data_IF_830730879759
#
_entry.id   IF_830730879759
#
_cell.length_a   1.000
_cell.length_b   1.000
_cell.length_c   1.000
_cell.angle_alpha   90.00
_cell.angle_beta   90.00
_cell.angle_gamma   90.00
#
_symmetry.space_group_name_H-M   'P 1'
#
loop_
_entity.id
_entity.type
_entity.pdbx_description
1 polymer ?
#
# COMPACT_ATOMS: atom_id res chain seq x y z
N UNK A 1 -33.73 45.77 36.17
CA UNK A 1 -33.41 46.92 34.10
C UNK A 1 -32.29 46.24 33.95
N UNK A 2 -32.68 45.84 32.84
CA UNK A 2 -31.57 45.38 32.06
C UNK A 2 -31.44 46.45 30.84
N UNK A 3 -30.22 46.81 30.71
CA UNK A 3 -29.99 47.79 30.10
C UNK A 3 -29.69 46.96 28.41
N UNK A 4 -30.74 47.41 27.95
CA UNK A 4 -30.62 46.78 26.00
C UNK A 4 -29.25 47.40 25.75
N UNK A 5 -28.52 46.15 25.08
CA UNK A 5 -27.04 46.71 24.32
C UNK A 5 -27.58 47.35 22.87
N UNK A 6 -26.51 48.43 23.19
CA UNK A 6 -26.57 49.41 21.91
C UNK A 6 -26.24 48.58 20.84
N UNK A 7 -26.70 49.08 19.78
CA UNK A 7 -26.58 48.73 18.47
C UNK A 7 -25.19 49.04 17.80
N UNK A 8 -24.16 49.67 18.73
CA UNK A 8 -22.76 49.55 18.30
C UNK A 8 -22.34 48.47 19.08
N UNK A 9 -22.27 47.58 20.47
CA UNK A 9 -22.41 46.48 20.67
C UNK A 9 -22.84 45.03 20.29
N UNK A 10 -24.02 45.11 19.78
CA UNK A 10 -24.66 44.04 18.75
C UNK A 10 -23.84 44.02 17.73
N UNK A 11 -23.51 44.73 17.03
CA UNK A 11 -22.44 45.00 16.02
C UNK A 11 -20.90 44.21 16.17
N UNK A 12 -20.36 44.53 17.26
CA UNK A 12 -19.09 44.16 18.02
C UNK A 12 -19.33 43.00 18.12
N UNK A 13 -20.10 42.45 18.70
CA UNK A 13 -20.32 40.82 19.24
C UNK A 13 -20.89 40.18 18.08
N UNK A 14 -21.11 40.72 17.00
CA UNK A 14 -22.02 39.92 15.51
C UNK A 14 -20.32 39.83 14.79
N UNK A 15 -19.96 40.71 14.90
CA UNK A 15 -17.85 40.94 14.51
C UNK A 15 -17.21 39.85 14.98
N UNK A 16 -17.17 40.07 16.17
CA UNK A 16 -15.82 39.31 16.86
C UNK A 16 -16.70 37.77 17.25
N UNK A 17 -18.34 37.76 16.85
CA UNK A 17 -18.72 35.96 16.75
C UNK A 17 -17.96 35.25 15.70
N UNK A 18 -18.64 36.44 14.63
CA UNK A 18 -18.08 35.64 12.92
C UNK A 18 -16.57 35.60 13.04
N UNK A 19 -15.71 36.03 13.08
CA UNK A 19 -14.74 36.46 13.49
C UNK A 19 -13.37 34.73 14.01
N UNK A 20 -14.23 34.98 15.29
CA UNK A 20 -13.97 33.76 15.73
C UNK A 20 -14.35 32.49 15.06
N UNK A 21 -15.83 32.05 15.14
CA UNK A 21 -16.21 31.09 14.06
C UNK A 21 -15.52 30.82 13.12
N UNK A 22 -14.81 31.59 12.38
CA UNK A 22 -14.06 32.02 10.77
C UNK A 22 -12.40 31.21 11.55
N UNK A 23 -11.65 32.13 12.24
CA UNK A 23 -10.53 31.38 12.83
C UNK A 23 -10.36 30.13 13.17
N UNK A 24 -12.16 29.67 14.06
CA UNK A 24 -11.95 28.07 14.25
C UNK A 24 -12.22 27.13 13.45
N UNK A 25 -13.08 27.50 12.33
CA UNK A 25 -12.67 26.46 10.86
C UNK A 25 -11.59 26.47 9.99
N UNK A 26 -10.86 27.98 10.38
CA UNK A 26 -9.49 27.89 9.82
C UNK A 26 -8.77 26.96 10.47
N UNK A 27 -8.52 26.83 11.94
CA UNK A 27 -7.81 25.87 12.82
C UNK A 27 -8.16 24.54 12.51
N UNK A 28 -9.37 24.13 12.62
CA UNK A 28 -10.31 22.84 11.56
C UNK A 28 -9.22 22.32 10.71
N UNK A 29 -9.13 23.06 9.85
CA UNK A 29 -8.55 23.04 8.23
C UNK A 29 -7.30 22.98 8.29
N UNK A 30 -6.11 23.06 9.50
CA UNK A 30 -4.78 23.17 9.87
C UNK A 30 -3.75 22.16 8.96
N UNK A 31 -3.80 21.24 8.10
CA UNK A 31 -3.55 20.33 7.41
C UNK A 31 -2.20 21.27 6.22
N UNK A 32 -2.72 22.18 5.98
CA UNK A 32 -2.31 23.14 4.57
C UNK A 32 -1.40 24.68 5.32
N UNK A 33 -1.06 24.81 6.44
CA UNK A 33 -0.76 26.02 7.56
C UNK A 33 0.78 25.17 7.59
N UNK A 34 0.85 24.08 8.27
CA UNK A 34 1.93 23.24 8.33
C UNK A 34 2.57 22.74 7.01
N UNK A 35 1.78 22.64 6.07
CA UNK A 35 3.02 22.88 4.40
C UNK A 35 3.48 24.00 4.39
N UNK A 36 2.90 24.93 4.56
CA UNK A 36 3.46 26.79 4.57
C UNK A 36 4.63 26.77 5.11
N UNK A 37 4.42 26.85 6.54
CA UNK A 37 5.33 27.37 7.68
C UNK A 37 6.12 26.22 7.69
N UNK A 38 6.31 24.97 7.65
CA UNK A 38 7.39 23.97 7.23
C UNK A 38 7.95 23.70 6.09
N UNK A 39 8.16 24.52 4.88
CA UNK A 39 8.60 24.42 3.62
C UNK A 39 10.09 23.39 4.08
N UNK A 40 9.74 22.43 3.01
CA UNK A 40 11.11 21.33 3.21
C UNK A 40 12.30 22.30 2.37
N UNK A 41 13.37 22.23 3.29
CA UNK A 41 14.52 22.50 3.10
C UNK A 41 15.39 22.07 3.21
N UNK A 42 15.83 20.63 2.79
CA UNK A 42 16.31 19.04 2.73
C UNK A 42 16.38 18.72 1.54
N UNK A 43 17.59 18.84 1.01
CA UNK A 43 18.15 18.12 0.03
C UNK A 43 17.93 16.09 0.02
N UNK A 44 17.09 15.60 0.45
CA UNK A 44 16.58 14.35 0.91
C UNK A 44 16.76 13.95 -0.46
N UNK A 45 17.33 12.36 -1.02
CA UNK A 45 16.85 12.09 -2.24
C UNK A 45 15.64 11.65 -2.12
N UNK A 46 15.29 11.90 -3.50
CA UNK A 46 13.71 11.76 -4.13
C UNK A 46 13.75 10.02 -4.56
N UNK A 47 12.64 9.13 -3.92
CA UNK A 47 12.49 7.95 -4.30
C UNK A 47 11.45 7.75 -5.05
N UNK A 48 10.54 8.57 -4.87
CA UNK A 48 9.08 7.84 -5.80
C UNK A 48 8.14 9.06 -5.73
N UNK A 49 6.87 8.46 -6.54
CA UNK A 49 6.18 9.78 -6.25
C UNK A 49 4.68 8.74 -6.00
N UNK A 50 3.32 9.78 -5.39
CA UNK A 50 2.32 8.77 -5.29
C UNK A 50 1.81 9.06 -6.46
N UNK A 51 1.19 7.65 -7.38
CA UNK A 51 0.39 7.86 -7.88
C UNK A 51 -1.09 7.35 -7.58
N UNK A 52 -1.42 6.38 -6.96
CA UNK A 52 -2.82 6.44 -6.48
C UNK A 52 -2.98 6.48 -4.99
N UNK A 53 -4.32 6.60 -4.37
CA UNK A 53 -4.64 6.61 -3.09
C UNK A 53 -6.10 6.34 -3.03
N UNK A 54 -6.65 5.85 -2.34
CA UNK A 54 -7.64 5.58 -1.91
C UNK A 54 -8.08 5.70 -0.27
N UNK A 55 -9.34 6.40 -0.15
CA UNK A 55 -9.72 6.74 1.55
C UNK A 55 -8.52 7.19 2.32
N UNK A 56 -8.02 6.61 3.35
CA UNK A 56 -7.15 7.15 4.06
C UNK A 56 -5.85 6.39 3.97
N UNK A 57 -4.94 7.62 3.68
CA UNK A 57 -3.64 7.42 2.97
C UNK A 57 -2.92 8.29 3.93
N UNK A 58 -1.85 8.26 4.56
CA UNK A 58 -1.37 9.08 6.06
C UNK A 58 0.46 9.25 5.23
N UNK A 59 0.96 9.95 5.57
CA UNK A 59 2.11 10.18 5.00
C UNK A 59 3.06 10.83 6.44
N UNK A 60 4.46 10.28 6.86
CA UNK A 60 5.18 10.90 7.90
C UNK A 60 6.60 10.98 7.19
N UNK A 61 6.77 12.44 7.38
CA UNK A 61 8.17 13.06 6.73
C UNK A 61 9.37 12.31 7.46
N UNK A 62 10.05 12.13 7.11
CA UNK A 62 11.19 11.54 7.71
C UNK A 62 11.82 12.64 8.72
N UNK A 63 11.55 14.19 8.64
CA UNK A 63 12.02 15.10 9.51
C UNK A 63 10.97 15.45 10.70
N UNK A 64 9.76 14.57 10.46
CA UNK A 64 8.73 15.16 11.20
C UNK A 64 8.02 14.19 11.95
N UNK A 65 7.83 14.32 12.86
CA UNK A 65 6.93 13.06 13.74
C UNK A 65 5.09 13.18 13.62
N UNK A 66 4.94 13.73 12.59
CA UNK A 66 3.34 13.84 12.37
C UNK A 66 3.13 13.13 11.55
N UNK A 67 2.16 12.35 11.41
CA UNK A 67 1.11 11.70 10.52
C UNK A 67 0.29 12.99 9.78
N UNK A 68 0.57 13.17 8.67
CA UNK A 68 -0.26 13.66 7.06
C UNK A 68 -0.93 13.62 6.33
N UNK A 69 -2.14 13.37 6.16
CA UNK A 69 -2.92 13.04 4.72
C UNK A 69 -1.92 12.76 3.34
N UNK A 70 -1.46 12.06 3.30
CA UNK A 70 -0.69 12.45 1.62
C UNK A 70 -1.87 12.77 0.45
N UNK A 71 -1.07 12.99 -0.65
CA UNK A 71 -1.84 13.59 -1.49
C UNK A 71 -1.42 12.80 -3.38
N UNK A 72 -2.47 12.36 -3.98
CA UNK A 72 -1.95 11.88 -5.32
C UNK A 72 -0.89 13.33 -5.79
N UNK A 73 0.33 12.35 -6.70
CA UNK A 73 1.34 13.18 -7.38
C UNK A 73 2.36 13.82 -5.98
N UNK A 74 2.07 13.27 -4.97
CA UNK A 74 3.02 13.84 -4.39
C UNK A 74 4.33 13.29 -4.00
N UNK A 75 5.36 14.49 -4.05
CA UNK A 75 6.91 13.17 -4.31
C UNK A 75 7.20 12.55 -2.98
N UNK A 76 7.73 11.79 -2.94
CA UNK A 76 8.46 10.66 -1.72
C UNK A 76 10.02 10.80 -1.08
N UNK A 77 10.15 11.30 -0.41
CA UNK A 77 11.61 11.77 -0.17
C UNK A 77 12.30 9.98 0.76
N UNK A 78 13.91 10.15 0.75
CA UNK A 78 14.51 9.25 1.56
C UNK A 78 14.07 9.14 3.20
N UNK A 79 13.73 8.25 4.26
CA UNK A 79 13.24 8.11 5.09
C UNK A 79 11.35 8.24 5.58
N UNK A 80 10.63 8.97 4.45
CA UNK A 80 9.60 8.66 4.43
C UNK A 80 8.65 7.49 4.84
N UNK A 81 7.60 7.67 5.94
CA UNK A 81 6.82 6.23 6.03
C UNK A 81 5.41 6.71 5.05
N UNK A 82 4.92 5.77 4.84
CA UNK A 82 3.37 5.41 4.24
C UNK A 82 2.51 4.27 5.04
N UNK A 83 1.05 4.80 5.29
CA UNK A 83 0.66 4.31 6.41
C UNK A 83 -0.56 4.28 5.29
N UNK A 84 -1.10 3.15 5.32
CA UNK A 84 -3.11 2.87 4.65
C UNK A 84 -3.78 2.45 5.85
N UNK A 85 -4.84 3.14 6.30
CA UNK A 85 -5.60 2.73 7.11
C UNK A 85 -7.01 1.15 6.39
N UNK A 86 -7.43 1.02 7.65
CA UNK A 86 -8.45 0.28 6.91
C UNK A 86 -9.29 0.69 5.59
N UNK A 87 -9.53 -0.34 4.58
CA UNK A 87 -10.00 -0.04 3.45
C UNK A 87 -9.38 0.64 2.64
N UNK A 88 -8.16 0.94 2.69
CA UNK A 88 -7.19 2.18 2.62
C UNK A 88 -6.32 1.47 1.45
N UNK A 89 -6.08 1.76 0.19
CA UNK A 89 -4.44 1.65 -0.71
C UNK A 89 -3.91 2.79 -1.12
N UNK A 90 -2.84 2.21 -1.50
CA UNK A 90 -1.57 3.17 -2.16
C UNK A 90 -0.64 2.05 -2.90
N UNK A 91 -0.69 3.31 -4.45
CA UNK A 91 -0.10 2.80 -5.39
C UNK A 91 1.19 4.04 -5.63
N UNK A 92 2.61 3.58 -5.58
CA UNK A 92 3.61 4.13 -5.47
C UNK A 92 4.52 4.03 -6.98
N UNK A 93 4.70 4.98 -7.42
CA UNK A 93 6.00 4.96 -8.26
C UNK A 93 7.09 5.13 -7.89
N UNK A 94 8.22 4.31 -7.53
CA UNK A 94 9.39 4.34 -7.27
C UNK A 94 10.75 4.77 -8.51
N UNK A 95 11.49 5.37 -7.94
CA UNK A 95 12.70 5.49 -8.68
C UNK A 95 13.14 4.12 -9.33
N UNK A 96 13.50 3.87 -11.11
CA UNK A 96 13.84 2.92 -11.79
C UNK A 96 12.34 2.21 -12.22
N UNK A 97 11.34 2.46 -12.09
CA UNK A 97 10.39 2.23 -12.31
C UNK A 97 9.65 1.15 -12.42
N UNK A 98 9.86 0.80 -10.75
CA UNK A 98 9.10 -0.72 -9.45
C UNK A 98 7.99 0.59 -9.62
N UNK A 99 7.02 -0.23 -9.35
CA UNK A 99 5.94 0.01 -8.72
C UNK A 99 5.30 -0.60 -7.47
N UNK A 100 5.05 -0.31 -5.80
CA UNK A 100 4.76 -0.03 -4.96
C UNK A 100 3.32 -0.33 -4.63
N UNK A 101 2.50 -1.27 -4.19
CA UNK A 101 0.92 -0.87 -4.11
C UNK A 101 0.97 -1.45 -2.97
N UNK A 102 0.73 -1.35 -1.81
CA UNK A 102 0.18 -0.95 -0.10
C UNK A 102 -1.35 -1.42 -0.27
N UNK A 103 -1.18 -2.42 0.09
CA UNK A 103 -2.40 -2.98 0.79
C UNK A 103 -3.14 -2.41 2.32
N UNK A 104 -4.41 -2.88 2.49
CA UNK A 104 -4.90 -2.04 3.74
C UNK A 104 -4.62 -2.30 4.67
N UNK A 105 -4.36 -1.54 5.80
CA UNK A 105 -3.30 -1.78 7.35
C UNK A 105 -2.11 -2.04 7.00
N UNK A 106 -1.58 -1.08 6.06
CA UNK A 106 -0.24 -1.54 5.65
C UNK A 106 1.17 -0.51 6.05
N UNK A 107 2.31 -0.57 6.55
CA UNK A 107 3.12 0.68 6.80
C UNK A 107 4.44 -0.15 6.27
N UNK A 108 4.80 1.25 5.22
CA UNK A 108 5.95 1.29 4.85
C UNK A 108 6.92 2.36 5.08
N UNK A 109 8.41 1.94 5.61
CA UNK A 109 9.11 3.16 5.48
C UNK A 109 10.51 3.50 4.22
N UNK A 110 10.06 4.16 3.05
CA UNK A 110 11.34 4.41 2.39
C UNK A 110 12.84 4.26 2.59
N UNK A 111 13.59 3.60 2.53
CA UNK A 111 14.94 4.01 3.13
C UNK A 111 15.87 3.80 1.92
N UNK A 112 16.72 4.72 1.62
CA UNK A 112 17.29 4.28 0.34
C UNK A 112 19.33 4.87 0.84
N UNK A 113 19.91 3.44 1.05
CA UNK A 113 21.33 3.75 1.29
C UNK A 113 21.95 3.07 0.09
N UNK A 114 22.57 4.68 -0.25
CA UNK A 114 23.79 4.74 -1.09
C UNK A 114 23.46 4.86 -2.83
N UNK A 115 23.09 3.48 -3.35
CA UNK A 115 22.66 2.89 -4.76
C UNK A 115 21.25 1.98 -4.45
N UNK A 116 20.90 1.15 -3.22
CA UNK A 116 19.49 1.02 -3.64
C UNK A 116 18.58 1.18 -2.45
N UNK A 117 17.39 0.88 -3.11
CA UNK A 117 15.66 1.60 -2.23
C UNK A 117 15.81 0.64 -1.85
N UNK A 118 15.68 0.55 -0.37
CA UNK A 118 15.07 -0.88 0.71
C UNK A 118 13.80 0.02 1.05
N UNK A 119 12.89 -1.02 0.86
CA UNK A 119 11.56 -0.81 1.57
C UNK A 119 11.07 -1.31 2.69
N UNK A 120 11.22 -0.84 3.71
CA UNK A 120 10.84 -1.37 5.29
C UNK A 120 9.22 -1.64 5.26
N UNK A 121 8.94 -3.15 5.86
CA UNK A 121 7.49 -3.72 5.60
C UNK A 121 7.40 -3.38 7.49
N UNK A 122 6.92 -2.32 7.73
CA UNK A 122 6.82 -2.58 9.48
C UNK A 122 5.44 -2.96 9.78
N UNK A 123 4.48 -3.28 9.01
CA UNK A 123 3.28 -4.19 9.42
C UNK A 123 2.21 -4.26 7.65
N UNK A 124 1.58 -5.42 7.85
CA UNK A 124 0.62 -5.16 6.56
C UNK A 124 1.35 -6.16 5.63
N UNK A 125 0.92 -5.73 4.30
CA UNK A 125 0.87 -6.02 3.07
C UNK A 125 1.83 -5.38 1.71
N UNK A 126 2.46 -5.60 1.00
CA UNK A 126 2.76 -5.34 0.05
C UNK A 126 2.81 -5.98 -1.05
N UNK A 127 2.34 -5.46 -2.34
CA UNK A 127 2.88 -5.83 -3.90
C UNK A 127 4.13 -4.92 -4.52
N UNK A 128 5.00 -5.84 -5.04
CA UNK A 128 5.96 -4.94 -6.06
C UNK A 128 5.95 -5.44 -7.39
N UNK A 129 5.31 -4.53 -8.34
CA UNK A 129 5.78 -4.96 -9.76
C UNK A 129 7.01 -4.41 -10.06
N UNK A 130 8.08 -5.53 -10.07
CA UNK A 130 9.57 -4.88 -10.74
C UNK A 130 10.03 -5.19 -11.92
N UNK A 131 10.73 -3.55 -12.04
CA UNK A 131 11.21 -3.20 -13.39
C UNK A 131 12.33 -3.90 -13.72
N UNK A 132 13.06 -4.50 -14.93
CA UNK A 132 14.42 -5.32 -14.98
C UNK A 132 15.30 -3.89 -14.74
N UNK A 133 15.20 -2.62 -14.18
CA UNK A 133 16.48 -1.82 -14.12
C UNK A 133 17.10 -1.62 -12.95
N UNK A 134 16.67 -1.98 -11.79
CA UNK A 134 16.97 -1.75 -10.42
C UNK A 134 16.40 -2.61 -9.46
N UNK A 135 17.30 -3.62 -8.70
CA UNK A 135 16.64 -3.90 -7.90
C UNK A 135 16.02 -3.35 -6.68
N UNK A 136 15.44 -4.46 -5.84
CA UNK A 136 14.69 -3.66 -4.83
C UNK A 136 14.52 -4.17 -3.56
N UNK A 137 15.32 -4.04 -2.37
CA UNK A 137 15.66 -4.36 -1.22
C UNK A 137 14.74 -4.15 -0.51
N UNK A 138 14.10 -5.54 0.14
CA UNK A 138 12.42 -5.09 1.04
C UNK A 138 13.00 -5.59 2.56
N UNK A 139 13.06 -5.21 3.60
CA UNK A 139 13.27 -4.71 4.96
C UNK A 139 11.96 -5.35 5.42
N UNK A 140 11.97 -6.29 6.38
CA UNK A 140 11.11 -6.97 6.71
C UNK A 140 11.50 -8.19 8.48
N UNK A 141 11.16 -7.75 9.56
CA UNK A 141 11.68 -7.64 10.56
C UNK A 141 13.60 -7.64 11.14
N UNK A 142 13.74 -6.20 10.69
CA UNK A 142 15.22 -6.35 10.59
C UNK A 142 16.04 -7.06 9.82
N UNK A 143 15.61 -7.98 8.79
CA UNK A 143 15.98 -8.80 7.81
C UNK A 143 16.16 -7.68 6.58
N UNK A 144 17.22 -8.32 5.59
CA UNK A 144 17.19 -7.46 4.27
C UNK A 144 16.68 -8.76 3.64
N UNK A 145 15.78 -8.42 3.17
CA UNK A 145 15.52 -9.63 1.64
C UNK A 145 15.30 -8.60 0.57
N UNK A 146 16.61 -8.77 -0.18
CA UNK A 146 17.31 -8.91 -1.31
C UNK A 146 16.06 -9.10 -2.81
N UNK A 147 15.26 -8.80 -3.32
CA UNK A 147 14.22 -9.36 -4.53
C UNK A 147 14.71 -8.55 -5.38
N UNK A 148 15.62 -9.29 -6.48
CA UNK A 148 15.69 -8.97 -8.09
C UNK A 148 14.80 -10.09 -9.05
N UNK A 149 14.24 -9.38 -9.91
CA UNK A 149 13.41 -9.80 -11.12
C UNK A 149 14.73 -10.49 -11.93
N UNK A 150 13.81 -11.76 -12.55
CA UNK A 150 14.97 -12.37 -13.27
C UNK A 150 14.35 -12.26 -14.31
N UNK A 151 12.55 -12.00 -14.78
CA UNK A 151 12.53 -11.94 -16.16
C UNK A 151 11.49 -10.41 -16.06
N UNK A 152 11.37 -9.84 -17.09
CA UNK A 152 10.11 -8.90 -17.13
C UNK A 152 8.85 -9.10 -16.59
N UNK A 153 8.48 -8.09 -15.42
CA UNK A 153 7.23 -7.89 -15.12
C UNK A 153 6.73 -8.89 -13.83
N UNK A 154 7.90 -8.81 -13.38
CA UNK A 154 7.85 -9.55 -11.86
C UNK A 154 6.86 -9.36 -11.23
N UNK A 155 5.66 -9.73 -10.59
CA UNK A 155 4.49 -9.73 -9.12
C UNK A 155 5.65 -10.61 -7.99
N UNK A 156 5.82 -9.79 -6.89
CA UNK A 156 6.16 -10.41 -6.01
C UNK A 156 5.56 -9.38 -4.41
N UNK A 157 4.47 -10.30 -4.11
CA UNK A 157 3.46 -10.02 -2.71
C UNK A 157 4.47 -10.20 -1.15
N UNK A 158 4.41 -9.68 -0.76
CA UNK A 158 4.95 -10.09 0.77
C UNK A 158 4.08 -9.63 1.90
N UNK A 159 3.93 -10.47 2.71
CA UNK A 159 3.21 -10.25 3.70
C UNK A 159 3.55 -10.54 5.12
N UNK A 160 3.52 -9.55 5.96
CA UNK A 160 3.80 -9.94 7.61
C UNK A 160 2.12 -10.87 8.50
N UNK A 161 2.94 -11.56 8.89
CA UNK A 161 1.58 -12.20 9.78
C UNK A 161 1.90 -11.47 11.19
N UNK A 162 0.77 -11.96 11.70
CA UNK A 162 0.57 -11.26 13.55
C UNK A 162 1.42 -12.25 14.26
N UNK A 163 1.89 -13.44 13.77
CA UNK A 163 3.01 -14.21 14.79
C UNK A 163 4.27 -13.66 14.23
N UNK A 164 5.08 -12.35 13.81
CA UNK A 164 6.65 -12.33 12.88
C UNK A 164 6.81 -13.56 11.74
N UNK A 165 5.98 -13.82 11.36
CA UNK A 165 6.42 -14.55 10.33
C UNK A 165 6.47 -13.75 8.77
N UNK A 166 6.75 -14.32 7.56
CA UNK A 166 6.82 -13.64 6.49
C UNK A 166 6.27 -14.16 5.30
N UNK A 167 5.29 -13.98 4.65
CA UNK A 167 5.03 -14.36 3.21
C UNK A 167 5.37 -13.75 2.30
N UNK A 168 6.12 -14.61 1.52
CA UNK A 168 6.93 -13.79 0.13
C UNK A 168 5.40 -15.13 -1.27
N UNK A 169 5.16 -14.57 -2.02
CA UNK A 169 4.33 -15.04 -3.12
C UNK A 169 5.31 -14.47 -4.43
N UNK A 170 5.11 -15.39 -5.09
CA UNK A 170 5.39 -14.92 -6.34
C UNK A 170 4.13 -15.32 -7.52
N UNK A 171 2.96 -14.07 -7.55
CA UNK A 171 1.94 -14.35 -8.49
C UNK A 171 2.36 -14.85 -9.80
N UNK A 172 3.08 -13.42 -10.28
CA UNK A 172 3.55 -13.84 -11.72
C UNK A 172 5.45 -13.66 -11.68
N UNK A 173 6.37 -13.87 -12.63
CA UNK A 173 7.14 -14.07 -12.66
C UNK A 173 8.16 -15.14 -12.43
N UNK A 174 9.49 -14.77 -11.81
CA UNK A 174 11.00 -15.45 -10.55
C UNK A 174 11.16 -13.94 -10.45
N UNK A 175 11.45 -14.65 -9.31
CA UNK A 175 12.78 -13.52 -8.24
C UNK A 175 13.75 -14.65 -7.65
N UNK A 176 14.92 -13.24 -7.70
CA UNK A 176 15.71 -14.13 -6.35
C UNK A 176 15.80 -13.02 -4.84
N UNK A 177 15.64 -14.17 -4.04
CA UNK A 177 15.00 -13.28 -2.73
C UNK A 177 17.15 -14.01 -2.18
N UNK A 178 17.53 -12.64 -1.18
CA UNK A 178 18.40 -13.00 -0.51
C UNK A 178 18.12 -13.10 0.88
N UNK A 179 18.12 -13.93 1.89
CA UNK A 179 17.79 -14.22 3.06
C UNK A 179 19.33 -14.75 4.18
N UNK A 180 19.17 -13.76 4.84
CA UNK A 180 20.68 -14.01 5.79
C UNK A 180 21.79 -14.60 4.52
N UNK A 181 21.74 -13.36 3.80
CA UNK A 181 23.26 -13.63 2.50
C UNK A 181 22.82 -15.18 1.64
N UNK A 182 22.02 -16.02 2.59
CA UNK A 182 21.60 -17.07 1.22
C UNK A 182 20.53 -16.57 0.03
N UNK A 183 21.11 -17.35 -1.35
CA UNK A 183 20.01 -17.00 -2.12
C UNK A 183 19.09 -17.89 -2.21
N UNK A 184 17.78 -17.28 -2.34
CA UNK A 184 16.67 -18.47 -2.35
C UNK A 184 16.01 -17.90 -3.89
N UNK A 185 15.45 -18.98 -4.64
CA UNK A 185 14.46 -18.47 -6.04
C UNK A 185 13.76 -18.74 -5.90
N UNK A 186 12.44 -17.73 -5.92
CA UNK A 186 10.90 -17.94 -5.73
C UNK A 186 10.32 -18.19 -6.92
N UNK A 187 10.16 -19.43 -8.04
CA UNK A 187 9.16 -19.16 -9.08
C UNK A 187 8.14 -18.79 -9.08
N UNK A 188 7.52 -18.74 -10.23
CA UNK A 188 6.25 -18.54 -10.35
C UNK A 188 5.07 -19.27 -9.84
N UNK A 189 3.94 -19.25 -8.80
CA UNK A 189 3.20 -19.84 -8.32
C UNK A 189 3.70 -20.31 -7.28
N UNK A 190 4.78 -19.95 -6.29
CA UNK A 190 5.32 -19.86 -5.28
C UNK A 190 4.91 -19.42 -4.20
N UNK A 191 4.95 -20.03 -3.44
CA UNK A 191 5.09 -19.33 -1.64
C UNK A 191 6.25 -19.80 -0.74
N UNK A 192 6.80 -19.04 -0.15
CA UNK A 192 7.89 -18.82 0.79
C UNK A 192 7.51 -18.44 2.09
N UNK A 193 7.55 -19.27 3.32
CA UNK A 193 7.15 -19.01 4.27
C UNK A 193 8.56 -18.69 5.27
N UNK A 194 8.68 -17.66 5.53
CA UNK A 194 9.89 -17.03 6.06
C UNK A 194 9.77 -17.62 8.21
N UNK A 195 10.03 -17.94 8.57
CA UNK A 195 9.57 -18.22 10.23
C UNK A 195 10.95 -16.92 10.81
N UNK A 196 10.78 -16.88 12.26
CA UNK A 196 11.16 -15.91 12.72
C UNK A 196 12.04 -16.41 13.30
N UNK A 197 12.68 -17.51 13.01
CA UNK A 197 14.56 -17.81 13.01
C UNK A 197 15.23 -18.19 11.68
N UNK A 198 14.04 -17.42 10.82
CA UNK A 198 15.25 -17.11 9.16
C UNK A 198 14.69 -18.23 8.60
N UNK A 199 14.75 -19.99 8.85
CA UNK A 199 14.09 -20.58 7.91
C UNK A 199 13.32 -20.74 7.15
N UNK A 200 13.77 -21.10 5.88
CA UNK A 200 12.26 -20.82 4.18
C UNK A 200 11.77 -22.25 4.39
N UNK A 201 10.59 -22.49 4.49
CA UNK A 201 9.76 -23.32 3.53
C UNK A 201 8.99 -23.19 2.35
N UNK A 202 9.26 -23.86 1.45
CA UNK A 202 8.47 -23.37 0.41
C UNK A 202 6.95 -24.44 -0.12
N UNK A 203 6.49 -23.86 -0.46
CA UNK A 203 5.06 -24.18 -0.93
C UNK A 203 4.79 -23.74 -2.55
N UNK A 204 3.88 -24.88 -3.24
CA UNK A 204 3.94 -24.72 -4.37
C UNK A 204 2.53 -24.59 -4.33
N UNK A 205 1.49 -23.34 -4.85
CA UNK A 205 0.25 -23.52 -5.83
C UNK A 205 -0.36 -23.73 -7.13
N UNK A 206 -1.21 -24.14 -7.43
CA UNK A 206 -1.49 -24.51 -8.79
C UNK A 206 -2.55 -23.95 -9.74
N UNK A 207 -3.05 -22.34 -8.89
CA UNK A 207 -3.63 -21.47 -9.46
C UNK A 207 -2.82 -19.83 -10.04
N UNK A 208 -3.22 -19.82 -11.13
CA UNK A 208 -2.65 -18.63 -12.09
C UNK A 208 -4.11 -17.75 -12.29
N UNK A 209 -4.49 -16.41 -10.95
CA UNK A 209 -5.25 -15.34 -11.69
C UNK A 209 -4.81 -14.84 -12.51
N UNK A 210 -5.98 -14.40 -13.67
CA UNK A 210 -5.60 -13.89 -14.76
C UNK A 210 -5.84 -12.33 -15.07
N UNK A 211 -7.20 -12.10 -14.27
CA UNK A 211 -8.40 -11.39 -14.97
C UNK A 211 -9.64 -11.41 -13.67
N UNK A 212 -10.09 -10.03 -13.32
CA UNK A 212 -9.46 -8.39 -13.23
C UNK A 212 -8.30 -8.63 -12.75
N UNK A 213 -7.06 -7.59 -13.53
CA UNK A 213 -5.67 -7.57 -12.73
C UNK A 213 -6.13 -7.50 -11.30
N UNK A 214 -5.26 -7.70 -10.44
CA UNK A 214 -5.18 -6.93 -9.24
C UNK A 214 -4.77 -5.69 -9.10
N UNK A 215 -6.02 -4.95 -8.42
CA UNK A 215 -6.38 -3.26 -8.43
C UNK A 215 -7.21 -2.67 -9.92
N UNK A 216 -7.53 -3.08 -10.80
CA UNK A 216 -7.99 -3.09 -11.63
C UNK A 216 -9.30 -2.42 -11.25
N UNK A 217 -9.64 -1.30 -11.40
CA UNK A 217 -10.84 -0.42 -11.31
C UNK A 217 -11.72 -0.95 -12.26
N UNK A 218 -12.86 -1.32 -12.29
CA UNK A 218 -14.04 -1.06 -12.97
C UNK A 218 -15.09 -0.33 -13.09
N UNK A 219 -15.46 0.64 -13.67
CA UNK A 219 -16.66 1.50 -13.23
C UNK A 219 -17.69 0.83 -14.22
N UNK A 220 -18.63 0.10 -13.35
CA UNK A 220 -19.93 -0.59 -13.77
C UNK A 220 -21.33 0.23 -13.84
N UNK A 221 -21.47 0.57 -15.57
CA UNK A 221 -22.85 1.54 -15.87
C UNK A 221 -24.08 0.42 -15.52
N UNK A 222 -24.75 1.34 -15.21
CA UNK A 222 -26.19 0.47 -15.34
C UNK A 222 -26.60 -0.38 -16.41
N UNK A 223 -25.89 -0.76 -17.90
CA UNK A 223 -26.38 -1.63 -18.35
C UNK A 223 -25.43 -2.89 -18.56
N UNK A 224 -24.49 -3.03 -18.02
CA UNK A 224 -23.50 -4.47 -18.12
C UNK A 224 -22.90 -4.54 -16.46
N UNK A 225 -23.69 -5.40 -15.61
CA UNK A 225 -22.68 -5.14 -14.42
C UNK A 225 -22.07 -7.03 -14.23
N UNK A 226 -21.31 -7.28 -15.51
CA UNK A 226 -20.32 -8.44 -15.13
C UNK A 226 -19.33 -8.27 -15.10
N UNK A 227 -18.53 -8.72 -14.55
CA UNK A 227 -16.90 -8.90 -14.63
C UNK A 227 -16.55 -9.85 -14.69
N UNK A 228 -16.05 -10.10 -15.72
CA UNK A 228 -15.10 -11.41 -16.01
C UNK A 228 -14.16 -12.02 -15.42
N UNK A 229 -14.24 -13.02 -14.93
CA UNK A 229 -13.12 -13.38 -14.00
C UNK A 229 -12.43 -14.66 -15.16
N UNK A 230 -10.94 -14.70 -14.99
CA UNK A 230 -10.30 -15.56 -15.84
C UNK A 230 -8.65 -15.71 -14.69
N UNK A 231 -8.92 -17.73 -14.68
CA UNK A 231 -7.81 -17.97 -13.92
C UNK A 231 -7.58 -19.35 -14.82
N UNK A 232 -6.18 -19.77 -14.37
CA UNK A 232 -5.85 -21.11 -14.97
C UNK A 232 -5.49 -21.58 -13.65
N UNK A 233 -5.61 -23.06 -14.12
CA UNK A 233 -4.79 -24.16 -12.83
C UNK A 233 -4.26 -24.97 -13.39
N UNK A 234 -3.31 -26.05 -12.66
CA UNK A 234 -2.93 -27.07 -12.74
C UNK A 234 -3.21 -28.33 -11.59
N UNK A 235 -4.34 -27.61 -10.94
CA UNK A 235 -4.78 -28.35 -9.46
C UNK A 235 -5.52 -29.22 -9.89
N UNK A 236 -5.34 -30.82 -9.43
CA UNK A 236 -6.34 -31.88 -9.56
C UNK A 236 -7.78 -31.53 -8.39
N UNK A 237 -6.77 -30.60 -7.19
CA UNK A 237 -8.37 -30.75 -6.28
C UNK A 237 -9.40 -29.48 -6.52
N UNK A 238 -10.77 -29.87 -5.96
CA UNK A 238 -11.59 -28.88 -6.14
C UNK A 238 -11.03 -27.86 -5.94
N UNK A 239 -11.74 -26.40 -6.68
CA UNK A 239 -10.89 -25.31 -6.09
C UNK A 239 -12.46 -24.92 -5.94
N UNK A 240 -12.49 -23.61 -4.90
CA UNK A 240 -13.29 -22.39 -4.67
C UNK A 240 -13.99 -21.40 -4.93
N UNK A 241 -14.24 -20.64 -5.65
CA UNK A 241 -14.14 -19.40 -5.87
C UNK A 241 -15.43 -18.39 -5.23
N UNK A 242 -14.41 -17.69 -4.21
CA UNK A 242 -14.92 -16.95 -2.94
C UNK A 242 -14.97 -15.63 -3.24
N UNK A 243 -16.12 -14.69 -2.53
CA UNK A 243 -15.76 -13.36 -3.26
C UNK A 243 -15.81 -12.76 -1.37
N UNK A 244 -15.72 -11.91 -1.41
CA UNK A 244 -15.63 -11.08 0.18
C UNK A 244 -15.93 -9.74 0.58
N UNK A 245 -16.15 -9.18 1.26
CA UNK A 245 -16.79 -7.84 1.50
C UNK A 245 -15.41 -7.45 2.13
N UNK A 246 -14.39 -8.27 3.03
CA UNK A 246 -13.24 -7.88 4.15
C UNK A 246 -11.93 -8.64 3.13
N UNK A 247 -10.99 -8.21 3.38
CA UNK A 247 -9.50 -8.05 2.46
C UNK A 247 -8.99 -9.79 3.07
N UNK A 248 -9.56 -9.73 4.82
CA UNK A 248 -9.02 -11.25 5.49
C UNK A 248 -10.23 -12.57 4.79
N UNK A 249 -11.48 -12.20 3.77
CA UNK A 249 -12.29 -13.03 3.48
C UNK A 249 -12.70 -13.60 5.08
N UNK A 250 -13.18 -12.62 6.29
CA UNK A 250 -13.99 -13.12 6.84
C UNK A 250 -15.36 -12.69 6.92
N UNK A 251 -15.73 -12.55 5.76
CA UNK A 251 -17.21 -11.89 5.34
C UNK A 251 -17.57 -12.34 3.73
N UNK A 252 -17.22 -13.27 4.05
CA UNK A 252 -17.71 -14.43 2.90
C UNK A 252 -19.21 -14.00 2.26
N UNK A 253 -19.30 -13.34 0.68
CA UNK A 253 -20.86 -13.51 0.21
C UNK A 253 -21.38 -14.15 -0.95
N UNK A 254 -19.94 -14.47 -1.53
CA UNK A 254 -20.29 -16.00 -2.81
C UNK A 254 -19.52 -17.05 -2.10
N UNK A 255 -19.50 -18.25 -2.61
CA UNK A 255 -18.54 -19.00 -2.21
C UNK A 255 -18.97 -20.67 -3.31
N UNK A 256 -18.29 -21.04 -3.91
CA UNK A 256 -18.86 -22.22 -5.08
C UNK A 256 -17.44 -22.97 -5.28
N UNK A 257 -18.13 -24.14 -5.70
CA UNK A 257 -16.97 -25.22 -6.27
C UNK A 257 -16.60 -24.38 -7.85
N UNK A 258 -15.36 -23.99 -8.16
CA UNK A 258 -14.96 -24.16 -9.95
C UNK A 258 -14.28 -25.44 -10.42
N UNK A 259 -14.41 -25.36 -11.68
CA UNK A 259 -13.89 -26.60 -12.74
C UNK A 259 -12.59 -26.07 -12.92
N UNK A 260 -11.54 -26.78 -13.58
CA UNK A 260 -10.41 -26.61 -14.00
C UNK A 260 -9.94 -25.76 -14.95
N UNK A 261 -11.16 -25.08 -15.73
CA UNK A 261 -10.85 -23.93 -16.80
C UNK A 261 -12.17 -23.21 -16.72
N UNK A 262 -12.99 -22.20 -16.17
CA UNK A 262 -13.90 -21.56 -15.90
C UNK A 262 -13.86 -20.13 -16.12
N UNK A 263 -14.78 -19.79 -16.94
CA UNK A 263 -14.66 -18.41 -17.43
C UNK A 263 -16.40 -18.07 -16.84
N UNK A 264 -16.37 -16.91 -15.75
CA UNK A 264 -17.28 -16.07 -15.32
C UNK A 264 -17.41 -14.57 -15.79
#
# INVERSE_FOLDING_TARGET
>A
MGKSLGQTDKILLWVSGSLGVLLGVFLIQDQWIEKIFFPQNQKLAQIGQIKEIHNDVRRRQSSSLTWLSANQKEVLYNGDSIFTGKDSEASLELEGGNFLHLEPNSLVVLDKNQKELALDLQLGSVELKLSKKKPVTLKVNNHITKVRSMKKNSVIQVKKSTEGKVHVISPMGAAELSVNGKKEKILPQQLLEIDTSLNVKKSSFSVSYLRPERAEKKVLSEGNKKVRFLWKTASSSPLRFQISLEPDFSKIIEDRPVAKKHQI
#
